data_IF_550918773227
#
_entry.id   IF_550918773227
#
_cell.length_a   1.000
_cell.length_b   1.000
_cell.length_c   1.000
_cell.angle_alpha   90.00
_cell.angle_beta   90.00
_cell.angle_gamma   90.00
#
_symmetry.space_group_name_H-M   'P 1'
#
loop_
_entity.id
_entity.type
_entity.pdbx_description
1 polymer ?
#
# COMPACT_ATOMS: atom_id res chain seq x y z
N UNK A 1 11.37 -12.42 -38.72
CA UNK A 1 10.38 -12.44 -37.38
C UNK A 1 8.93 -12.27 -37.71
N UNK A 2 7.83 -13.14 -37.46
CA UNK A 2 6.61 -12.98 -37.68
C UNK A 2 6.12 -11.55 -37.74
N UNK A 3 5.54 -10.68 -38.12
CA UNK A 3 4.80 -9.65 -37.75
C UNK A 3 3.76 -9.84 -36.78
N UNK A 4 3.31 -9.26 -35.74
CA UNK A 4 1.95 -9.22 -35.47
C UNK A 4 0.63 -8.83 -36.01
N UNK A 5 1.23 -8.18 -37.26
CA UNK A 5 0.23 -7.58 -37.90
C UNK A 5 -0.66 -9.05 -38.63
N UNK A 6 -1.37 -9.39 -38.43
CA UNK A 6 -1.51 -10.58 -39.14
C UNK A 6 -2.39 -10.61 -40.81
N UNK A 7 -2.48 -9.42 -41.04
CA UNK A 7 -2.37 -8.62 -42.78
C UNK A 7 -1.68 -8.78 -43.42
N UNK A 8 -1.31 -9.47 -44.78
CA UNK A 8 -0.38 -9.24 -45.66
C UNK A 8 -0.49 -7.68 -46.39
N UNK A 9 0.50 -7.15 -46.82
CA UNK A 9 0.57 -5.94 -48.37
C UNK A 9 -0.67 -6.14 -49.18
N UNK A 10 -0.67 -7.40 -49.58
CA UNK A 10 -1.67 -7.61 -50.46
C UNK A 10 -3.22 -7.03 -49.92
N UNK A 11 -3.65 -7.80 -49.10
CA UNK A 11 -4.88 -8.02 -47.91
C UNK A 11 -4.70 -6.86 -47.65
N UNK A 12 -3.33 -5.57 -47.00
CA UNK A 12 -4.55 -4.40 -46.62
C UNK A 12 -4.73 -3.30 -48.10
N UNK A 13 -3.85 -3.94 -49.33
CA UNK A 13 -4.56 -2.66 -50.54
C UNK A 13 -5.79 -2.99 -50.57
N UNK A 14 -6.20 -4.50 -50.73
CA UNK A 14 -7.78 -4.62 -50.99
C UNK A 14 -8.41 -4.03 -50.29
N UNK A 15 -8.43 -4.30 -48.87
CA UNK A 15 -9.08 -3.58 -47.55
C UNK A 15 -9.27 -1.93 -48.17
N UNK A 16 -8.13 -1.82 -48.35
CA UNK A 16 -7.90 0.22 -48.25
C UNK A 16 -9.19 0.13 -50.14
N UNK A 17 -8.98 -0.99 -50.58
CA UNK A 17 -10.05 -0.73 -52.01
C UNK A 17 -11.27 -0.52 -51.96
N UNK A 18 -11.53 -1.64 -51.14
CA UNK A 18 -13.07 -2.34 -50.79
C UNK A 18 -13.40 -0.73 -49.81
N UNK A 19 -12.71 -0.14 -49.52
CA UNK A 19 -13.70 0.79 -48.59
C UNK A 19 -12.87 2.54 -49.94
N UNK A 20 -13.00 2.29 -50.82
CA UNK A 20 -12.55 3.44 -51.89
C UNK A 20 -11.09 4.38 -51.54
N UNK A 21 -10.73 3.59 -50.72
CA UNK A 21 -8.57 4.30 -50.93
C UNK A 21 -7.85 3.57 -50.93
N UNK A 22 -6.76 4.32 -51.61
CA UNK A 22 -5.68 3.56 -52.56
C UNK A 22 -4.51 3.57 -51.69
N UNK A 23 -4.40 4.60 -50.74
CA UNK A 23 -3.06 4.76 -49.36
C UNK A 23 -3.66 4.38 -47.97
N UNK A 24 -2.48 4.12 -47.10
CA UNK A 24 -2.90 4.01 -46.04
C UNK A 24 -3.16 5.11 -44.96
N UNK A 25 -2.54 6.48 -45.86
CA UNK A 25 -2.18 7.97 -45.39
C UNK A 25 -3.56 8.63 -45.44
N UNK A 26 -4.65 8.24 -46.54
CA UNK A 26 -6.17 8.49 -46.33
C UNK A 26 -6.77 8.13 -45.60
N UNK A 27 -6.07 7.49 -44.61
CA UNK A 27 -6.96 7.26 -43.30
C UNK A 27 -6.73 7.97 -42.40
N UNK A 28 -5.65 9.16 -42.68
CA UNK A 28 -5.30 10.20 -40.97
C UNK A 28 -5.67 11.18 -42.43
N UNK A 29 -6.34 11.18 -43.12
CA UNK A 29 -6.82 12.90 -43.82
C UNK A 29 -6.91 14.15 -43.04
N UNK A 30 -7.68 13.98 -41.73
CA UNK A 30 -7.88 14.75 -40.91
C UNK A 30 -7.05 14.88 -39.57
N UNK A 31 -5.56 14.90 -39.79
CA UNK A 31 -4.43 14.36 -38.98
C UNK A 31 -3.91 15.84 -39.95
N UNK A 32 -3.33 16.84 -39.13
CA UNK A 32 -2.74 18.03 -40.13
C UNK A 32 -1.18 17.15 -40.60
N UNK A 33 -0.60 17.81 -41.75
CA UNK A 33 0.72 16.96 -42.48
C UNK A 33 2.09 17.23 -41.83
N UNK A 34 1.76 18.13 -41.03
CA UNK A 34 2.89 18.50 -40.05
C UNK A 34 2.75 17.43 -38.47
N UNK A 35 1.83 17.18 -38.72
CA UNK A 35 1.96 15.67 -37.51
C UNK A 35 2.37 14.26 -37.52
N UNK A 36 2.20 14.53 -38.88
CA UNK A 36 2.34 13.03 -39.15
C UNK A 36 3.93 12.98 -39.30
N UNK A 37 4.39 11.39 -38.45
CA UNK A 37 6.03 11.10 -38.75
C UNK A 37 6.21 10.25 -40.07
N UNK A 38 7.14 11.25 -41.39
CA UNK A 38 7.50 10.18 -42.07
C UNK A 38 8.30 9.25 -42.46
N UNK A 39 8.95 9.37 -41.35
CA UNK A 39 10.69 8.44 -41.42
C UNK A 39 9.94 7.24 -39.98
N UNK A 40 8.72 7.41 -39.61
CA UNK A 40 8.64 6.42 -38.13
C UNK A 40 8.69 6.64 -37.28
N UNK A 41 9.11 5.89 -36.21
CA UNK A 41 9.39 6.30 -35.07
C UNK A 41 10.81 6.17 -34.99
N UNK A 42 11.95 6.61 -34.48
CA UNK A 42 13.62 6.67 -33.94
C UNK A 42 13.59 5.59 -32.88
N UNK A 43 13.25 4.30 -33.30
CA UNK A 43 13.31 3.08 -32.27
C UNK A 43 14.16 2.18 -32.91
N UNK A 44 15.30 1.60 -32.15
CA UNK A 44 16.42 0.41 -32.01
C UNK A 44 15.34 -0.49 -32.89
N UNK A 45 15.63 -1.43 -34.06
CA UNK A 45 14.99 -2.98 -34.49
C UNK A 45 15.28 -3.99 -33.46
N UNK A 46 14.04 -4.25 -33.56
CA UNK A 46 13.59 -5.24 -32.56
C UNK A 46 14.09 -6.55 -32.55
N UNK A 47 14.62 -6.93 -31.28
CA UNK A 47 15.60 -7.96 -30.88
C UNK A 47 14.54 -9.35 -31.23
N UNK A 48 15.73 -10.46 -30.98
CA UNK A 48 14.90 -11.80 -31.21
C UNK A 48 14.66 -12.29 -29.49
N UNK A 49 14.09 -12.92 -29.05
CA UNK A 49 13.78 -13.60 -27.98
C UNK A 49 14.88 -13.51 -27.27
N UNK A 50 15.71 -14.64 -27.70
CA UNK A 50 17.03 -15.04 -26.82
C UNK A 50 17.97 -13.60 -26.40
N UNK A 51 18.05 -12.85 -27.59
CA UNK A 51 18.26 -11.36 -27.52
C UNK A 51 18.00 -10.95 -26.44
N UNK A 52 16.75 -10.42 -26.39
CA UNK A 52 16.03 -10.37 -25.25
C UNK A 52 16.21 -10.42 -23.81
N UNK A 53 16.07 -11.67 -23.75
CA UNK A 53 16.27 -12.71 -22.60
C UNK A 53 17.64 -12.38 -21.49
N UNK A 54 18.83 -12.61 -22.50
CA UNK A 54 19.83 -12.26 -22.06
C UNK A 54 19.97 -10.58 -22.16
N UNK A 55 19.76 -9.57 -22.62
CA UNK A 55 19.73 -8.44 -22.47
C UNK A 55 18.76 -7.75 -20.89
N UNK A 56 17.75 -8.45 -20.60
CA UNK A 56 17.04 -8.71 -19.29
C UNK A 56 17.65 -9.25 -18.22
N UNK A 57 18.02 -10.58 -18.35
CA UNK A 57 19.17 -11.16 -17.40
C UNK A 57 20.19 -10.40 -17.10
N UNK A 58 21.08 -9.61 -18.27
CA UNK A 58 21.97 -8.86 -18.02
C UNK A 58 21.92 -7.51 -17.34
N UNK A 59 20.76 -6.88 -17.23
CA UNK A 59 20.61 -5.67 -16.62
C UNK A 59 20.06 -6.23 -15.46
N UNK A 60 19.08 -7.29 -15.07
CA UNK A 60 18.86 -7.87 -14.04
C UNK A 60 20.00 -8.17 -12.57
N UNK A 61 20.83 -8.80 -13.58
CA UNK A 61 22.45 -9.23 -12.74
C UNK A 61 23.11 -8.54 -12.22
N UNK A 62 22.75 -7.00 -12.64
CA UNK A 62 23.37 -5.56 -12.43
C UNK A 62 22.74 -5.47 -10.72
N UNK A 63 21.59 -5.95 -10.38
CA UNK A 63 20.99 -5.45 -8.90
C UNK A 63 21.97 -6.21 -8.01
N UNK A 64 21.72 -5.56 -6.57
CA UNK A 64 22.74 -5.99 -5.48
C UNK A 64 21.38 -6.56 -4.78
N UNK A 65 21.66 -8.42 -4.26
CA UNK A 65 20.62 -8.82 -3.89
C UNK A 65 21.44 -9.45 -2.70
N UNK A 66 20.88 -8.83 -1.50
CA UNK A 66 20.99 -9.38 -0.30
C UNK A 66 20.23 -10.42 0.54
N UNK A 67 21.56 -11.03 1.29
CA UNK A 67 21.04 -11.98 2.25
C UNK A 67 19.95 -11.88 3.50
N UNK A 68 19.76 -10.66 3.72
CA UNK A 68 19.21 -10.12 4.73
C UNK A 68 18.56 -8.25 4.70
N UNK A 69 17.19 -8.30 5.03
CA UNK A 69 16.76 -7.42 4.67
C UNK A 69 16.35 -6.04 6.52
N UNK A 70 16.69 -5.17 6.55
CA UNK A 70 16.70 -4.82 7.76
C UNK A 70 16.17 -3.43 7.52
N UNK A 71 15.60 -2.94 6.43
CA UNK A 71 15.26 -1.74 6.06
C UNK A 71 13.34 -2.22 5.58
N UNK A 72 12.61 -1.35 7.01
CA UNK A 72 11.20 -1.34 6.37
C UNK A 72 10.97 0.06 6.03
N UNK A 73 10.17 0.91 6.67
CA UNK A 73 10.04 2.12 6.39
C UNK A 73 8.74 2.16 5.01
N UNK A 74 7.71 1.42 5.67
CA UNK A 74 6.38 1.26 4.44
C UNK A 74 6.10 -0.07 3.92
N UNK A 75 7.23 -0.73 3.32
CA UNK A 75 7.54 -1.83 2.61
C UNK A 75 8.23 -2.83 3.89
N UNK A 76 7.59 -3.80 3.38
CA UNK A 76 8.42 -5.37 4.35
C UNK A 76 8.62 -6.42 4.03
N UNK A 77 9.95 -6.98 3.93
CA UNK A 77 10.20 -8.37 3.75
C UNK A 77 9.33 -9.38 4.43
N UNK A 78 8.51 -9.56 4.41
CA UNK A 78 8.05 -10.81 5.09
C UNK A 78 7.90 -12.44 4.06
N UNK A 79 7.31 -13.58 5.26
CA UNK A 79 7.69 -14.91 4.56
C UNK A 79 6.38 -15.02 3.42
N UNK A 80 6.90 -15.19 2.60
CA UNK A 80 4.96 -15.74 1.76
C UNK A 80 4.68 -17.29 1.13
N UNK A 81 4.02 -17.63 2.09
CA UNK A 81 3.79 -19.20 1.91
C UNK A 81 4.03 -19.57 0.24
N UNK A 82 4.13 -21.07 0.26
CA UNK A 82 4.30 -21.34 -1.62
C UNK A 82 3.12 -21.18 -2.33
N UNK A 83 2.27 -21.44 -1.36
CA UNK A 83 0.18 -21.26 -2.12
C UNK A 83 -0.03 -20.09 -2.10
N UNK A 84 0.42 -19.45 -1.95
CA UNK A 84 0.02 -17.66 -2.10
C UNK A 84 0.42 -17.22 -3.30
N UNK A 85 1.42 -17.74 -3.77
CA UNK A 85 1.94 -17.24 -5.37
C UNK A 85 0.70 -18.71 -6.36
N UNK A 86 0.92 -19.77 -5.70
CA UNK A 86 0.13 -20.76 -6.57
C UNK A 86 -1.52 -20.17 -7.10
N UNK A 87 -2.33 -19.83 -5.91
CA UNK A 87 -3.50 -19.54 -6.49
C UNK A 87 -4.36 -18.54 -7.19
N UNK A 88 -3.44 -16.68 -6.91
CA UNK A 88 -3.41 -16.27 -7.69
C UNK A 88 -2.95 -16.44 -9.59
N UNK A 89 -1.87 -17.35 -9.51
CA UNK A 89 -1.79 -17.61 -11.14
C UNK A 89 -2.52 -18.52 -12.04
N UNK A 90 -3.75 -18.86 -11.21
CA UNK A 90 -4.47 -19.92 -11.90
C UNK A 90 -4.89 -19.08 -13.10
N UNK A 91 -5.71 -19.91 -14.11
CA UNK A 91 -6.30 -18.90 -15.23
C UNK A 91 -7.84 -18.33 -14.76
N UNK A 92 -8.16 -19.09 -14.03
CA UNK A 92 -9.96 -18.56 -13.39
C UNK A 92 -9.78 -17.32 -12.90
N UNK A 93 -8.51 -16.66 -12.41
CA UNK A 93 -8.22 -15.45 -11.81
C UNK A 93 -7.37 -14.69 -12.88
N UNK A 94 -6.53 -14.87 -13.48
CA UNK A 94 -5.37 -14.40 -14.12
C UNK A 94 -6.04 -13.62 -15.35
N UNK A 95 -7.10 -14.45 -15.97
CA UNK A 95 -7.73 -13.88 -16.91
C UNK A 95 -9.54 -12.96 -17.07
N UNK A 96 -9.65 -12.49 -15.61
CA UNK A 96 -10.67 -12.50 -15.36
C UNK A 96 -10.48 -10.84 -15.49
N UNK A 97 -11.51 -9.63 -15.73
CA UNK A 97 -11.25 -8.49 -15.91
C UNK A 97 -12.25 -8.07 -14.50
N UNK A 98 -12.81 -6.66 -14.67
CA UNK A 98 -13.36 -6.31 -14.14
C UNK A 98 -14.98 -7.03 -13.81
N UNK A 99 -15.55 -7.34 -12.45
CA UNK A 99 -17.14 -8.21 -12.72
C UNK A 99 -18.12 -7.62 -13.01
N UNK A 100 -18.50 -6.62 -13.65
CA UNK A 100 -19.48 -6.30 -14.06
C UNK A 100 -20.80 -6.93 -14.11
N UNK A 101 -20.18 -7.97 -14.88
CA UNK A 101 -21.82 -9.09 -15.47
C UNK A 101 -21.72 -9.99 -14.09
N UNK A 102 -22.88 -9.78 -13.35
CA UNK A 102 -22.56 -10.84 -12.04
C UNK A 102 -22.64 -12.84 -12.41
N UNK A 103 -23.84 -12.60 -13.50
CA UNK A 103 -24.16 -13.54 -14.08
C UNK A 103 -22.56 -14.23 -14.20
N UNK A 104 -21.63 -13.76 -14.42
CA UNK A 104 -20.42 -14.67 -15.67
C UNK A 104 -19.22 -14.47 -14.80
N UNK A 105 -19.54 -13.92 -13.09
CA UNK A 105 -18.33 -13.23 -12.23
C UNK A 105 -18.27 -13.87 -11.26
N UNK A 106 -18.90 -15.14 -10.80
CA UNK A 106 -19.50 -15.12 -9.61
C UNK A 106 -18.76 -15.62 -8.53
N UNK A 107 -17.17 -16.43 -9.36
CA UNK A 107 -15.98 -16.66 -8.72
C UNK A 107 -15.32 -15.56 -7.65
N UNK A 108 -14.88 -14.68 -9.06
CA UNK A 108 -14.25 -13.19 -8.87
C UNK A 108 -15.25 -12.45 -8.09
N UNK A 109 -16.61 -12.27 -7.73
CA UNK A 109 -17.71 -11.58 -6.86
C UNK A 109 -17.56 -12.00 -5.36
N UNK A 110 -16.83 -13.20 -5.55
CA UNK A 110 -17.28 -14.09 -3.77
C UNK A 110 -15.82 -14.20 -3.58
N UNK A 111 -14.48 -14.06 -4.06
CA UNK A 111 -13.14 -14.05 -3.70
C UNK A 111 -12.94 -11.97 -3.15
N UNK A 112 -13.37 -11.59 -3.80
CA UNK A 112 -13.54 -9.99 -3.55
C UNK A 112 -14.44 -9.74 -2.30
N UNK A 113 -15.67 -10.49 -1.93
CA UNK A 113 -16.14 -10.43 -0.57
C UNK A 113 -15.53 -11.00 0.36
N UNK A 114 -14.75 -12.23 0.23
CA UNK A 114 -13.96 -12.84 1.19
C UNK A 114 -12.60 -12.10 1.59
N UNK A 115 -12.02 -11.28 0.74
CA UNK A 115 -11.30 -10.10 1.21
C UNK A 115 -11.88 -9.15 1.61
N UNK A 116 -13.02 -8.62 1.58
CA UNK A 116 -13.67 -7.33 2.57
C UNK A 116 -13.78 -7.92 3.80
N UNK A 117 -14.39 -9.36 3.89
CA UNK A 117 -14.76 -9.81 5.21
C UNK A 117 -13.69 -9.66 6.17
N UNK A 118 -12.22 -10.74 5.47
CA UNK A 118 -11.16 -10.63 6.27
C UNK A 118 -10.66 -8.99 6.59
N UNK A 119 -10.77 -8.27 6.17
CA UNK A 119 -10.13 -6.75 5.99
C UNK A 119 -10.95 -5.78 7.53
N UNK A 120 -12.27 -6.78 7.45
CA UNK A 120 -13.30 -6.06 8.12
C UNK A 120 -13.04 -6.67 9.89
N UNK A 121 -12.47 -8.53 9.52
CA UNK A 121 -12.62 -8.87 10.80
C UNK A 121 -10.76 -8.51 11.15
N UNK A 122 -10.05 -8.29 10.37
CA UNK A 122 -8.73 -7.55 10.85
C UNK A 122 -8.69 -6.25 11.48
N UNK A 123 -9.82 -5.48 11.23
CA UNK A 123 -9.86 -3.82 11.92
C UNK A 123 -10.72 -4.19 12.59
N UNK A 124 -11.82 -4.78 12.72
CA UNK A 124 -13.11 -4.54 13.84
C UNK A 124 -13.86 -3.72 12.77
N UNK A 125 -13.70 -3.38 11.50
CA UNK A 125 -14.63 -2.81 10.59
C UNK A 125 -16.06 -3.62 10.40
N UNK A 126 -16.90 -2.36 10.06
CA UNK A 126 -18.06 -2.89 9.60
C UNK A 126 -18.57 -3.29 8.11
N UNK A 127 -17.63 -2.65 6.96
CA UNK A 127 -18.11 -2.48 5.61
C UNK A 127 -16.32 -2.35 5.31
N UNK A 128 -16.12 -2.90 4.29
CA UNK A 128 -14.94 -2.77 3.44
C UNK A 128 -14.98 -2.69 2.02
N UNK A 129 -14.12 -1.84 1.30
CA UNK A 129 -14.43 -1.97 0.23
C UNK A 129 -13.45 -2.98 -1.01
N UNK A 130 -13.32 -3.32 -2.10
CA UNK A 130 -12.54 -4.03 -3.12
C UNK A 130 -11.17 -4.24 -2.92
N UNK A 131 -10.36 -2.74 -2.82
CA UNK A 131 -9.79 -2.16 -2.58
C UNK A 131 -9.30 -1.09 -2.89
N UNK A 132 -8.06 -0.16 -2.69
CA UNK A 132 -7.62 0.93 -3.72
C UNK A 132 -6.47 0.85 -3.99
N UNK A 133 -5.19 2.01 -4.41
CA UNK A 133 -4.08 1.68 -5.06
C UNK A 133 -3.15 0.94 -4.29
N UNK A 134 -2.66 1.97 -2.80
CA UNK A 134 -1.75 1.92 -2.20
C UNK A 134 -2.20 2.41 -0.47
N UNK A 135 -1.37 2.26 0.39
CA UNK A 135 -1.60 2.72 2.24
C UNK A 135 -2.37 4.06 2.02
N UNK A 136 -1.31 5.07 1.08
CA UNK A 136 -1.29 6.74 1.22
C UNK A 136 -2.19 6.77 0.62
N UNK A 137 -2.86 6.25 -1.20
CA UNK A 137 -3.95 6.41 -1.32
C UNK A 137 -5.60 6.09 -0.48
N UNK A 138 -5.00 5.11 0.25
CA UNK A 138 -6.30 4.97 1.52
C UNK A 138 -6.19 5.63 1.97
N UNK A 139 -5.41 6.33 2.71
CA UNK A 139 -5.49 7.37 3.89
C UNK A 139 -6.03 9.00 3.10
N UNK A 140 -5.47 9.32 1.81
CA UNK A 140 -5.40 10.17 0.76
C UNK A 140 -7.35 10.24 0.71
N UNK A 141 -7.94 8.81 0.30
CA UNK A 141 -8.97 8.59 -0.01
C UNK A 141 -10.38 8.84 1.41
N UNK A 142 -9.73 8.21 2.55
CA UNK A 142 -10.09 8.57 3.81
C UNK A 142 -10.66 10.06 4.22
N UNK A 143 -9.09 10.70 4.27
CA UNK A 143 -9.55 12.03 4.59
C UNK A 143 -10.23 12.74 3.32
N UNK A 144 -10.69 12.10 2.24
CA UNK A 144 -11.43 13.10 1.31
C UNK A 144 -13.10 12.76 1.41
N UNK A 145 -13.34 11.02 2.39
CA UNK A 145 -14.67 10.61 3.06
C UNK A 145 -14.98 11.44 4.38
N UNK A 146 -13.90 11.91 4.11
CA UNK A 146 -14.44 12.41 6.11
C UNK A 146 -14.89 13.89 6.02
N UNK A 147 -14.50 14.52 4.95
CA UNK A 147 -15.29 16.16 4.28
C UNK A 147 -16.61 16.35 4.02
N UNK A 148 -16.70 17.65 4.70
CA UNK A 148 -18.00 17.80 4.44
C UNK A 148 -18.37 19.64 3.76
N UNK A 149 -19.63 20.00 4.02
CA UNK A 149 -19.61 21.53 3.71
C UNK A 149 -18.58 22.55 4.21
N UNK A 150 -18.82 22.55 5.64
CA UNK A 150 -18.45 23.39 6.61
C UNK A 150 -16.89 22.97 7.06
N UNK A 151 -16.54 21.78 7.13
CA UNK A 151 -15.12 21.46 7.75
C UNK A 151 -14.45 20.76 6.33
N UNK A 152 -13.31 21.49 5.76
CA UNK A 152 -12.48 20.97 4.66
C UNK A 152 -11.02 20.93 5.56
N UNK A 153 -10.66 20.96 6.77
CA UNK A 153 -9.18 20.80 6.95
C UNK A 153 -9.17 18.96 7.39
N UNK A 154 -7.82 18.95 6.89
CA UNK A 154 -7.51 17.91 7.18
C UNK A 154 -6.55 17.79 8.62
N UNK A 155 -6.51 17.38 9.72
CA UNK A 155 -4.88 16.70 10.21
C UNK A 155 -4.57 15.60 10.06
N UNK A 156 -3.24 15.50 9.77
CA UNK A 156 -2.28 14.55 9.92
C UNK A 156 -1.27 14.62 10.83
N UNK A 157 -0.37 13.27 11.35
CA UNK A 157 0.42 13.38 12.09
C UNK A 157 1.49 13.61 11.56
N UNK A 158 2.50 14.38 11.80
CA UNK A 158 3.90 14.06 11.87
C UNK A 158 4.58 12.76 11.56
N UNK A 159 3.93 12.24 12.96
CA UNK A 159 4.98 10.80 12.73
C UNK A 159 4.11 9.49 11.94
N UNK A 160 3.46 10.15 10.61
CA UNK A 160 2.66 9.68 9.83
C UNK A 160 3.71 9.25 9.14
N UNK A 161 3.80 8.42 7.73
CA UNK A 161 4.78 8.49 6.91
C UNK A 161 4.95 9.30 5.60
N UNK A 162 6.14 9.58 5.56
CA UNK A 162 6.37 11.02 4.48
C UNK A 162 5.55 11.08 3.26
N UNK A 163 5.13 10.01 2.75
CA UNK A 163 4.89 9.57 1.11
C UNK A 163 3.09 9.84 1.53
N UNK A 164 2.81 9.08 2.44
CA UNK A 164 1.23 9.49 3.05
C UNK A 164 0.85 10.83 3.97
N UNK A 165 1.92 11.72 4.31
CA UNK A 165 1.76 13.00 4.53
C UNK A 165 1.27 13.84 3.25
N UNK A 166 2.73 13.50 2.33
CA UNK A 166 2.58 14.09 0.45
C UNK A 166 1.39 13.50 -0.37
N UNK A 167 0.75 12.42 -0.28
CA UNK A 167 -0.15 12.05 -0.88
C UNK A 167 -1.00 12.60 -0.35
N UNK A 168 -1.68 12.75 0.64
CA UNK A 168 -2.79 13.68 1.45
C UNK A 168 -3.08 14.67 1.22
N UNK A 169 -1.37 15.75 1.03
CA UNK A 169 -1.60 17.07 0.91
C UNK A 169 -1.64 17.40 -1.00
N UNK A 170 -1.23 16.27 -1.71
CA UNK A 170 -1.76 16.27 -3.20
C UNK A 170 -3.30 16.27 -3.40
N UNK A 171 -3.72 15.53 -2.50
CA UNK A 171 -5.12 15.42 -2.30
C UNK A 171 -5.87 16.48 -2.42
N UNK A 172 -5.73 17.33 -1.23
CA UNK A 172 -5.80 18.53 -0.45
C UNK A 172 -5.92 19.69 -1.47
N UNK A 173 -4.56 19.79 -2.46
CA UNK A 173 -4.56 20.97 -3.39
C UNK A 173 -5.54 20.39 -4.04
N UNK A 174 -5.67 19.35 -5.06
CA UNK A 174 -6.38 18.95 -6.05
C UNK A 174 -7.89 19.66 -5.42
N UNK A 175 -8.48 19.32 -4.84
CA UNK A 175 -9.83 19.91 -4.26
C UNK A 175 -9.55 21.19 -3.59
N UNK A 176 -8.83 22.19 -3.28
CA UNK A 176 -8.59 23.09 -2.37
C UNK A 176 -8.73 23.19 -0.85
N UNK A 177 -8.61 21.56 -0.52
CA UNK A 177 -9.00 21.84 0.85
C UNK A 177 -7.23 22.13 1.50
N UNK A 178 -7.70 22.20 2.72
CA UNK A 178 -6.46 22.35 3.65
C UNK A 178 -5.64 21.41 4.64
N UNK A 179 -4.70 21.08 4.44
CA UNK A 179 -3.38 20.13 5.44
C UNK A 179 -3.35 20.78 6.62
N UNK A 180 -3.48 20.42 7.56
CA UNK A 180 -2.57 20.78 8.76
C UNK A 180 -1.73 19.97 9.35
N UNK A 181 -0.45 20.02 9.55
CA UNK A 181 0.41 18.63 10.15
C UNK A 181 0.53 18.93 11.90
N UNK A 182 -0.26 17.54 12.67
CA UNK A 182 0.17 17.84 14.02
C UNK A 182 1.56 17.28 14.04
N UNK A 183 2.29 18.26 15.12
CA UNK A 183 3.78 17.94 15.75
C UNK A 183 3.70 16.68 16.23
N UNK A 184 4.96 16.10 16.77
CA UNK A 184 5.05 14.92 17.63
C UNK A 184 5.96 16.00 18.36
N UNK A 185 6.01 14.90 19.81
CA UNK A 185 6.54 14.50 20.84
C UNK A 185 7.19 13.64 21.29
N UNK A 186 8.31 13.23 21.36
CA UNK A 186 9.20 12.32 21.79
C UNK A 186 8.79 11.08 20.52
N UNK A 187 8.56 11.71 19.25
CA UNK A 187 8.58 10.88 18.11
C UNK A 187 6.76 10.01 18.15
N UNK A 188 6.17 10.58 18.86
CA UNK A 188 4.51 10.28 18.82
C UNK A 188 3.80 11.32 18.66
N UNK A 189 2.77 11.45 18.09
CA UNK A 189 1.54 12.35 18.05
C UNK A 189 1.17 13.07 19.34
N UNK A 190 1.67 14.54 19.40
CA UNK A 190 1.36 15.46 20.43
C UNK A 190 -0.15 15.69 20.36
N UNK A 191 -0.55 15.21 21.74
CA UNK A 191 -1.95 15.17 21.98
C UNK A 191 -2.62 16.48 22.44
N UNK A 192 -1.53 17.57 23.37
CA UNK A 192 -2.11 18.78 23.73
C UNK A 192 -1.63 19.84 21.79
N UNK A 193 -0.83 19.51 21.31
CA UNK A 193 -0.95 20.51 20.09
C UNK A 193 -2.34 19.90 19.48
N UNK A 194 -2.29 18.45 19.38
CA UNK A 194 -3.92 17.89 18.58
C UNK A 194 -4.94 18.53 19.14
N UNK A 195 -5.34 18.95 20.38
CA UNK A 195 -6.53 19.79 21.41
C UNK A 195 -6.66 21.30 20.40
N UNK A 196 -5.38 21.66 20.87
CA UNK A 196 -5.71 22.77 20.48
C UNK A 196 -5.57 23.15 18.48
N UNK A 197 -5.35 22.22 18.00
CA UNK A 197 -5.81 22.53 16.59
C UNK A 197 -7.09 21.98 15.94
N UNK A 198 -7.77 21.64 16.73
CA UNK A 198 -9.09 20.97 17.34
C UNK A 198 -10.25 22.21 17.60
N UNK A 199 -9.50 23.03 18.07
CA UNK A 199 -10.60 23.60 19.04
C UNK A 199 -11.15 25.02 17.82
N UNK A 200 -10.79 24.94 17.05
CA UNK A 200 -11.67 25.55 15.58
C UNK A 200 -12.52 25.32 15.00
N UNK A 201 -13.47 24.02 15.22
CA UNK A 201 -14.03 23.90 14.93
C UNK A 201 -14.18 23.13 12.91
N UNK A 202 -13.07 23.20 12.56
CA UNK A 202 -13.11 23.46 11.40
C UNK A 202 -12.57 22.10 10.51
N UNK A 203 -12.04 21.27 11.55
CA UNK A 203 -11.22 19.76 11.05
C UNK A 203 -12.43 18.95 10.65
N UNK A 204 -12.39 18.18 9.54
CA UNK A 204 -13.68 17.42 9.26
C UNK A 204 -12.57 15.61 9.90
N UNK A 205 -11.76 15.34 9.66
CA UNK A 205 -11.08 14.26 10.00
C UNK A 205 -9.42 14.26 10.41
N UNK A 206 -9.15 13.28 11.09
CA UNK A 206 -8.00 13.31 11.40
C UNK A 206 -6.94 12.28 11.23
N UNK A 207 -6.05 11.90 10.56
CA UNK A 207 -5.00 10.68 10.14
C UNK A 207 -4.02 10.84 11.20
N UNK A 208 -3.85 9.58 11.72
CA UNK A 208 -3.25 8.54 13.02
C UNK A 208 -2.52 7.50 12.57
N UNK A 209 -1.70 7.13 12.70
CA UNK A 209 -0.57 5.76 11.99
C UNK A 209 -0.11 4.83 13.15
N UNK A 210 -0.49 3.53 13.19
CA UNK A 210 0.02 2.52 14.01
C UNK A 210 0.51 1.07 13.77
N UNK A 211 1.66 1.23 14.03
CA UNK A 211 2.54 1.58 14.52
C UNK A 211 2.99 3.14 13.04
N UNK A 212 3.25 4.33 13.86
CA UNK A 212 3.91 5.35 13.37
C UNK A 212 5.56 5.39 12.49
N UNK A 213 5.46 6.43 11.24
CA UNK A 213 6.96 6.32 10.71
C UNK A 213 7.87 6.04 11.58
N UNK A 214 8.35 6.13 12.84
CA UNK A 214 9.19 6.07 13.57
C UNK A 214 9.49 4.75 13.92
N UNK A 215 8.19 3.59 14.40
CA UNK A 215 7.80 2.18 14.32
C UNK A 215 6.81 2.55 16.38
N UNK A 216 6.90 4.08 16.78
CA UNK A 216 6.44 4.00 17.32
C UNK A 216 4.37 3.49 18.10
N UNK A 217 4.25 2.92 18.89
CA UNK A 217 3.08 2.69 18.87
C UNK A 217 2.49 4.23 20.03
N UNK A 218 1.10 4.67 19.50
CA UNK A 218 0.56 5.80 19.63
C UNK A 218 -0.01 5.47 20.68
N UNK A 219 -0.73 6.03 21.48
CA UNK A 219 -1.85 6.03 22.29
C UNK A 219 -3.35 6.52 21.43
N UNK A 220 -3.59 4.88 20.58
CA UNK A 220 -4.32 5.24 19.76
C UNK A 220 -6.16 5.70 20.01
N UNK A 221 -6.16 5.17 20.88
CA UNK A 221 -7.25 5.37 21.90
C UNK A 221 -7.78 6.63 22.45
N UNK A 222 -6.59 6.99 23.12
CA UNK A 222 -7.06 8.38 23.80
C UNK A 222 -6.87 9.38 23.20
N UNK A 223 -6.22 9.18 21.48
CA UNK A 223 -6.05 10.24 20.53
C UNK A 223 -7.34 10.14 19.71
N UNK A 224 -8.18 9.25 19.94
CA UNK A 224 -9.49 8.77 19.48
C UNK A 224 -10.32 9.96 19.96
N UNK A 225 -10.51 9.35 21.51
CA UNK A 225 -11.29 10.47 22.45
C UNK A 225 -11.26 11.80 21.94
N UNK A 226 -10.22 12.41 22.40
CA UNK A 226 -9.27 13.63 21.77
C UNK A 226 -9.88 14.44 20.41
N UNK A 227 -10.39 13.46 19.69
CA UNK A 227 -10.64 13.60 17.75
C UNK A 227 -12.06 13.69 17.82
N UNK A 228 -12.68 12.90 18.69
CA UNK A 228 -14.25 13.24 18.52
C UNK A 228 -14.98 13.93 19.41
N UNK A 229 -14.27 14.32 20.64
CA UNK A 229 -14.03 15.54 21.22
C UNK A 229 -13.99 17.05 20.67
N UNK A 230 -13.05 16.94 19.23
CA UNK A 230 -12.83 17.94 18.71
C UNK A 230 -13.87 18.04 17.16
N UNK A 231 -15.04 16.83 17.31
CA UNK A 231 -16.04 16.61 16.24
C UNK A 231 -15.43 16.05 15.10
N UNK A 232 -14.18 15.79 15.08
CA UNK A 232 -13.79 15.55 13.79
C UNK A 232 -14.43 13.94 13.43
N UNK A 233 -13.69 13.08 12.16
CA UNK A 233 -13.54 11.58 12.11
C UNK A 233 -12.29 11.23 12.59
N UNK A 234 -12.07 9.97 13.23
CA UNK A 234 -10.66 9.69 13.18
C UNK A 234 -10.39 8.40 11.94
N UNK A 235 -9.48 8.43 11.51
CA UNK A 235 -8.63 7.41 10.87
C UNK A 235 -7.65 7.27 10.98
N UNK A 236 -7.35 5.79 11.25
CA UNK A 236 -6.16 5.36 11.22
C UNK A 236 -5.66 4.42 10.79
N UNK A 237 -4.86 4.72 10.46
CA UNK A 237 -3.83 3.58 9.27
C UNK A 237 -2.92 2.51 9.89
N UNK A 238 -2.99 1.30 9.94
CA UNK A 238 -2.28 0.48 10.13
C UNK A 238 -1.77 -0.60 9.65
N UNK A 239 -0.81 -1.15 10.35
CA UNK A 239 0.24 -2.40 9.53
C UNK A 239 -0.66 -3.21 9.96
N UNK A 240 -1.07 -3.94 8.49
CA UNK A 240 -1.81 -5.40 8.86
C UNK A 240 -1.39 -6.62 9.67
N UNK A 241 0.19 -6.59 9.75
CA UNK A 241 0.96 -8.10 10.47
C UNK A 241 0.75 -7.37 12.72
N UNK A 242 0.78 -6.00 12.37
CA UNK A 242 0.74 -5.41 14.05
C UNK A 242 -1.09 -5.57 13.90
N UNK A 243 -1.83 -5.44 13.29
CA UNK A 243 -3.23 -5.62 13.46
C UNK A 243 -3.25 -6.86 14.41
N UNK A 244 -2.59 -7.99 14.34
CA UNK A 244 -2.99 -9.48 14.07
C UNK A 244 -2.82 -9.36 16.02
N UNK A 245 -2.10 -8.67 16.21
CA UNK A 245 -1.41 -8.36 18.03
C UNK A 245 -2.36 -7.24 18.86
N UNK A 246 -2.45 -6.12 17.89
CA UNK A 246 -2.92 -4.97 18.96
C UNK A 246 -4.17 -4.83 19.02
N UNK A 247 -5.01 -3.32 19.55
CA UNK A 247 -6.17 -3.59 19.25
C UNK A 247 -6.54 -3.01 17.87
N UNK A 248 -7.80 -3.26 17.74
CA UNK A 248 -8.31 -2.97 16.15
C UNK A 248 -8.54 -1.54 16.27
N UNK A 249 -8.54 -1.16 14.93
CA UNK A 249 -8.94 0.46 15.05
C UNK A 249 -10.45 0.43 15.05
N UNK A 250 -11.14 -0.23 15.23
CA UNK A 250 -12.95 -0.42 15.71
C UNK A 250 -12.57 -0.19 17.61
N UNK A 251 -11.80 -1.20 18.15
CA UNK A 251 -11.39 -0.58 19.12
C UNK A 251 -10.78 0.37 19.84
N UNK A 252 -10.20 0.62 19.28
CA UNK A 252 -9.54 2.33 19.10
C UNK A 252 -10.47 3.58 19.11
N UNK A 253 -11.56 3.01 18.82
CA UNK A 253 -12.80 4.33 17.92
C UNK A 253 -12.57 4.55 16.67
N UNK A 254 -12.09 4.28 16.38
CA UNK A 254 -11.53 5.04 14.60
C UNK A 254 -13.40 4.63 13.54
N UNK A 255 -13.47 5.25 12.62
CA UNK A 255 -14.05 6.02 12.29
C UNK A 255 -14.05 4.97 10.65
N UNK A 256 -12.90 5.28 10.37
CA UNK A 256 -12.40 4.29 9.10
C UNK A 256 -10.46 3.93 9.59
N UNK A 257 -10.19 3.01 9.06
CA UNK A 257 -9.46 2.03 8.79
C UNK A 257 -8.77 1.88 7.75
N UNK A 258 -7.08 2.43 7.40
CA UNK A 258 -6.41 2.33 6.13
C UNK A 258 -5.51 1.81 6.73
N UNK A 259 -4.74 1.06 5.35
CA UNK A 259 -3.45 0.40 5.24
C UNK A 259 -2.91 -0.01 4.11
N UNK A 260 -1.67 -0.08 4.37
CA UNK A 260 -0.73 -0.93 3.19
C UNK A 260 -0.71 -2.29 3.32
N UNK A 261 -1.33 -2.93 2.37
CA UNK A 261 -1.42 -4.49 2.46
C UNK A 261 -0.16 -5.57 1.49
N UNK A 262 0.50 -4.32 1.56
CA UNK A 262 1.77 -5.34 0.68
C UNK A 262 2.49 -6.55 1.75
N UNK A 263 2.14 -6.19 3.05
CA UNK A 263 2.76 -7.66 4.09
C UNK A 263 2.00 -8.44 3.69
N UNK A 264 0.34 -8.21 3.23
CA UNK A 264 -0.44 -9.37 3.40
C UNK A 264 0.10 -10.85 1.85
N UNK A 265 1.29 -11.13 1.79
CA UNK A 265 1.44 -12.25 0.74
C UNK A 265 2.49 -11.00 -0.44
N UNK A 266 2.56 -10.16 -1.09
CA UNK A 266 3.20 -9.58 -1.40
C UNK A 266 4.13 -9.34 -1.48
N UNK A 267 5.60 -9.85 -2.56
CA UNK A 267 7.12 -9.62 -1.91
C UNK A 267 7.06 -7.96 -1.98
N UNK A 268 8.53 -7.52 -2.04
CA UNK A 268 8.97 -6.55 -2.55
C UNK A 268 9.52 -5.64 -3.83
N UNK A 269 8.64 -5.29 -4.33
CA UNK A 269 8.08 -5.23 -5.76
C UNK A 269 8.63 -3.48 -6.19
N UNK A 270 9.41 -2.58 -6.03
CA UNK A 270 10.34 -2.13 -6.61
C UNK A 270 9.19 -0.74 -6.43
N UNK A 271 8.53 -0.63 -5.76
CA UNK A 271 7.35 0.19 -5.49
C UNK A 271 5.72 -0.02 -5.56
N UNK A 272 5.46 -1.69 -6.22
CA UNK A 272 4.25 -2.12 -6.97
C UNK A 272 4.23 -3.13 -7.50
N UNK A 273 3.08 -4.04 -8.17
CA UNK A 273 1.88 -3.32 -7.62
C UNK A 273 1.93 -3.27 -5.58
N UNK A 274 1.44 -3.04 -5.18
CA UNK A 274 1.07 -2.99 -3.35
C UNK A 274 -0.61 -2.70 -3.60
N UNK A 275 -0.88 -2.49 -2.16
CA UNK A 275 -2.22 -2.49 -1.65
C UNK A 275 -2.94 -2.07 -0.60
N UNK A 276 -3.87 -0.82 -1.37
CA UNK A 276 -4.46 -0.23 -0.56
C UNK A 276 -5.61 -1.22 0.23
N UNK A 277 -5.81 -1.14 1.29
CA UNK A 277 -7.21 -1.67 2.08
C UNK A 277 -7.75 -0.21 3.09
N UNK A 278 -8.95 -0.42 2.95
CA UNK A 278 -10.04 1.06 3.52
C UNK A 278 -11.22 0.42 3.85
N UNK A 279 -11.79 0.50 5.07
CA UNK A 279 -12.72 -0.02 6.19
C UNK A 279 -13.06 0.92 6.51
N UNK A 280 -14.49 0.79 7.35
CA UNK A 280 -15.32 1.93 8.05
C UNK A 280 -16.41 1.65 8.74
N UNK A 281 -17.60 1.89 9.67
CA UNK A 281 -18.18 1.52 10.70
C UNK A 281 -19.37 1.68 9.35
N UNK A 282 -20.22 1.43 9.51
CA UNK A 282 -21.84 1.30 8.80
C UNK A 282 -22.76 2.07 8.58
N UNK A 283 -22.01 3.30 9.31
CA UNK A 283 -22.58 4.37 9.19
C UNK A 283 -22.29 5.20 8.23
N UNK A 284 -21.08 5.16 7.99
CA UNK A 284 -20.29 5.83 6.83
C UNK A 284 -20.22 5.29 5.71
N UNK A 285 -20.37 3.96 5.59
CA UNK A 285 -20.29 2.95 4.02
C UNK A 285 -20.96 3.35 3.05
N UNK A 286 -22.01 4.39 2.37
CA UNK A 286 -22.51 5.64 1.58
C UNK A 286 -21.36 6.48 0.71
N UNK A 287 -20.22 6.70 1.72
CA UNK A 287 -19.11 7.50 1.56
C UNK A 287 -17.96 6.82 1.13
N UNK A 288 -18.15 5.33 1.30
CA UNK A 288 -16.56 4.35 1.07
C UNK A 288 -16.20 4.40 -0.25
N UNK A 289 -15.59 4.99 -0.96
CA UNK A 289 -14.75 5.06 -2.41
C UNK A 289 -14.51 3.29 -2.65
N UNK A 290 -14.59 3.57 -4.25
CA UNK A 290 -14.00 2.07 -4.72
C UNK A 290 -15.64 0.80 -4.75
N UNK A 291 -15.19 -0.28 -5.30
CA UNK A 291 -16.23 -1.01 -5.36
C UNK A 291 -16.42 -1.63 -4.26
N UNK A 292 -17.92 -2.29 -4.05
CA UNK A 292 -18.51 -3.06 -2.99
C UNK A 292 -19.15 -4.57 -3.18
N UNK A 293 -18.87 -5.61 -3.00
CA UNK A 293 -19.58 -6.45 -3.33
C UNK A 293 -20.73 -7.21 -2.18
N UNK A 294 -21.72 -7.23 -2.31
CA UNK A 294 -22.46 -7.62 -1.30
C UNK A 294 -23.22 -9.14 -2.07
N UNK A 295 -23.55 -9.47 -0.60
CA UNK A 295 -24.19 -10.84 -0.62
C UNK A 295 -25.79 -10.88 -1.07
N UNK A 296 -26.03 -11.46 -1.91
CA UNK A 296 -27.58 -11.53 -2.02
C UNK A 296 -28.47 -13.15 -2.23
N UNK A 297 -29.29 -13.35 -2.65
CA UNK A 297 -30.31 -14.90 -3.54
C UNK A 297 -30.36 -14.60 -4.94
N UNK A 298 -30.37 -15.28 -5.31
CA UNK A 298 -30.81 -15.38 -7.11
C UNK A 298 -32.25 -15.77 -7.20
N UNK A 299 -32.92 -15.74 -8.42
CA UNK A 299 -34.34 -15.75 -8.69
C UNK A 299 -34.55 -17.32 -7.71
N UNK A 300 -33.52 -18.40 -7.79
CA UNK A 300 -33.71 -19.64 -7.66
C UNK A 300 -33.89 -19.69 -5.80
N UNK A 301 -33.29 -18.86 -5.52
CA UNK A 301 -33.07 -18.61 -3.67
C UNK A 301 -31.44 -18.92 -3.50
N UNK A 302 -30.78 -19.51 -4.57
CA UNK A 302 -29.27 -19.76 -4.40
C UNK A 302 -28.57 -18.56 -3.71
N UNK A 303 -27.90 -18.61 -3.23
CA UNK A 303 -26.71 -17.71 -2.68
C UNK A 303 -25.80 -17.29 -3.46
N UNK A 304 -25.72 -15.79 -3.99
CA UNK A 304 -25.11 -15.50 -5.02
C UNK A 304 -24.32 -13.91 -4.69
N UNK A 305 -23.48 -13.62 -5.32
CA UNK A 305 -22.82 -12.09 -5.01
C UNK A 305 -23.19 -11.38 -6.37
N UNK A 306 -23.30 -9.73 -6.01
CA UNK A 306 -23.03 -8.25 -6.81
C UNK A 306 -22.53 -6.83 -6.59
N UNK A 307 -22.19 -6.67 -7.33
CA UNK A 307 -21.90 -5.35 -6.79
C UNK A 307 -22.38 -4.39 -6.84
N UNK A 308 -22.44 -3.61 -5.27
CA UNK A 308 -23.36 -3.06 -4.10
C UNK A 308 -23.17 -1.55 -4.42
N UNK A 309 -24.07 -0.54 -4.37
CA UNK A 309 -23.86 0.62 -4.06
C UNK A 309 -23.29 1.60 -5.49
N UNK A 310 -23.12 0.96 -6.36
CA UNK A 310 -22.35 1.45 -7.58
C UNK A 310 -22.90 3.10 -7.88
N UNK A 311 -24.12 3.56 -7.35
CA UNK A 311 -24.30 4.68 -8.02
C UNK A 311 -23.33 5.83 -7.28
N UNK A 312 -22.29 5.48 -6.46
CA UNK A 312 -21.14 6.87 -5.90
C UNK A 312 -20.07 6.37 -7.01
N UNK A 313 -19.51 5.71 -7.98
CA UNK A 313 -18.72 5.49 -8.71
C UNK A 313 -18.57 6.12 -9.89
N UNK A 314 -17.68 6.67 -9.86
CA UNK A 314 -17.19 7.72 -11.31
C UNK A 314 -17.96 7.61 -12.51
N UNK A 315 -17.78 6.21 -13.16
CA UNK A 315 -18.40 5.96 -14.35
C UNK A 315 -20.01 6.38 -14.26
N UNK A 316 -20.85 6.56 -13.33
CA UNK A 316 -22.38 6.63 -12.94
C UNK A 316 -22.32 8.76 -12.35
N UNK A 317 -21.65 8.84 -11.56
CA UNK A 317 -21.63 10.30 -11.04
C UNK A 317 -20.79 11.36 -11.46
N UNK A 318 -19.66 10.75 -12.42
CA UNK A 318 -18.69 11.85 -13.48
C UNK A 318 -18.06 12.98 -12.43
N UNK A 319 -18.28 14.30 -12.74
CA UNK A 319 -17.18 14.84 -11.88
C UNK A 319 -17.97 15.53 -9.98
N UNK A 320 -19.25 14.88 -10.14
CA UNK A 320 -19.80 14.50 -9.10
C UNK A 320 -19.04 13.43 -7.77
N UNK A 321 -18.32 12.52 -8.29
CA UNK A 321 -17.95 11.48 -7.76
C UNK A 321 -17.24 11.53 -6.95
N UNK A 322 -17.20 11.31 -5.27
CA UNK A 322 -15.95 11.98 -4.45
C UNK A 322 -14.78 11.53 -4.72
N UNK A 323 -14.28 10.18 -5.28
CA UNK A 323 -13.38 9.71 -5.43
C UNK A 323 -13.04 9.48 -7.37
N UNK A 324 -11.88 9.46 -8.03
CA UNK A 324 -11.48 8.78 -8.80
C UNK A 324 -11.32 7.00 -9.24
N UNK A 325 -11.53 6.68 -8.05
CA UNK A 325 -11.20 5.56 -8.03
C UNK A 325 -11.96 4.43 -9.01
N UNK A 326 -11.66 4.02 -10.34
CA UNK A 326 -12.21 3.14 -10.99
C UNK A 326 -11.68 1.57 -10.97
N UNK A 327 -10.82 0.88 -11.41
CA UNK A 327 -10.01 -0.20 -10.88
C UNK A 327 -9.57 0.11 -10.03
N UNK A 328 -9.86 -1.29 -8.81
CA UNK A 328 -8.74 -1.35 -7.72
C UNK A 328 -7.37 -2.62 -7.70
N UNK A 329 -6.96 -2.75 -7.02
CA UNK A 329 -5.54 -3.48 -7.13
C UNK A 329 -6.26 -5.19 -6.70
N UNK A 330 -7.35 -5.77 -7.67
CA UNK A 330 -8.03 -6.73 -7.58
C UNK A 330 -6.92 -7.94 -7.60
N UNK A 331 -5.77 -8.22 -8.04
CA UNK A 331 -5.10 -9.31 -7.87
C UNK A 331 -4.10 -9.56 -6.69
N UNK A 332 -3.69 -7.68 -6.10
CA UNK A 332 -3.04 -8.07 -4.75
C UNK A 332 -4.15 -8.39 -3.69
N UNK A 333 -5.44 -7.78 -3.97
CA UNK A 333 -6.20 -8.11 -3.12
C UNK A 333 -6.90 -9.78 -2.84
N UNK A 334 -7.23 -10.56 -3.99
CA UNK A 334 -6.95 -11.60 -3.99
C UNK A 334 -5.64 -12.47 -3.30
N UNK A 335 -4.22 -11.81 -3.93
CA UNK A 335 -3.37 -12.31 -3.08
C UNK A 335 -3.33 -12.21 -1.20
N UNK A 336 -3.53 -11.12 -0.96
CA UNK A 336 -4.06 -10.93 0.41
C UNK A 336 -4.87 -11.91 1.10
N UNK A 337 -5.93 -12.03 0.31
CA UNK A 337 -7.18 -13.10 0.67
C UNK A 337 -6.36 -13.96 1.00
N UNK A 338 -5.62 -14.82 -0.24
CA UNK A 338 -4.84 -16.70 0.08
C UNK A 338 -4.31 -15.94 1.26
N UNK A 339 -3.43 -15.27 1.52
CA UNK A 339 -1.85 -15.26 2.29
C UNK A 339 -2.84 -15.04 3.80
N UNK A 340 -4.21 -13.86 4.06
CA UNK A 340 -4.81 -14.50 5.52
C UNK A 340 -5.49 -15.83 6.18
N UNK A 341 -6.08 -16.45 4.34
CA UNK A 341 -6.65 -17.78 4.77
C UNK A 341 -5.61 -18.59 5.33
N UNK A 342 -4.58 -18.66 4.50
CA UNK A 342 -3.64 -19.95 4.64
C UNK A 342 -2.62 -19.31 5.95
N UNK A 343 -2.30 -18.31 5.98
CA UNK A 343 -1.81 -18.24 7.62
C UNK A 343 -2.62 -18.35 8.95
N UNK A 344 -4.12 -18.07 8.54
CA UNK A 344 -5.23 -17.81 9.68
C UNK A 344 -4.68 -16.95 10.71
N UNK A 345 -5.75 -17.04 11.79
CA UNK A 345 -5.55 -15.71 12.93
C UNK A 345 -4.22 -15.98 13.83
N UNK A 346 -3.80 -17.31 13.47
CA UNK A 346 -2.82 -17.46 14.75
C UNK A 346 -1.30 -17.95 14.08
N UNK A 347 -1.27 -17.77 12.86
CA UNK A 347 -0.37 -17.90 11.75
C UNK A 347 -0.07 -16.01 11.85
N UNK A 348 -1.29 -15.55 11.40
CA UNK A 348 -0.61 -13.68 11.33
C UNK A 348 -0.32 -13.38 12.71
N UNK A 349 -0.90 -13.50 13.84
CA UNK A 349 -0.37 -13.54 15.62
C UNK A 349 1.16 -13.86 15.43
N UNK A 350 1.12 -15.31 15.31
CA UNK A 350 2.37 -15.76 15.30
C UNK A 350 3.85 -14.58 14.62
N UNK A 351 3.37 -14.19 13.09
CA UNK A 351 4.12 -13.59 12.55
C UNK A 351 4.43 -12.37 13.10
N UNK A 352 3.69 -11.89 13.75
CA UNK A 352 3.77 -10.57 14.45
C UNK A 352 4.63 -10.69 15.51
N UNK A 353 4.47 -11.65 16.74
CA UNK A 353 4.70 -12.01 17.50
C UNK A 353 6.30 -11.81 17.69
N UNK A 354 6.84 -12.64 16.16
CA UNK A 354 8.12 -12.55 15.51
C UNK A 354 8.98 -11.58 15.75
N UNK A 355 8.27 -10.96 14.35
CA UNK A 355 8.37 -9.64 14.18
C UNK A 355 8.96 -8.47 15.34
N UNK A 356 8.35 -8.32 16.53
CA UNK A 356 8.31 -8.17 17.59
C UNK A 356 8.91 -8.40 18.77
N UNK A 357 9.50 -9.25 18.57
CA UNK A 357 10.68 -10.30 19.47
C UNK A 357 11.94 -9.57 18.84
N UNK A 358 12.11 -9.97 17.56
CA UNK A 358 13.38 -9.66 16.55
C UNK A 358 13.94 -8.37 16.68
N UNK A 359 12.79 -7.58 16.72
CA UNK A 359 13.12 -5.81 16.69
C UNK A 359 13.58 -5.29 17.90
N UNK A 360 13.21 -6.10 19.02
CA UNK A 360 13.42 -5.91 20.45
C UNK A 360 14.52 -6.20 20.60
N UNK A 361 14.98 -7.46 19.76
CA UNK A 361 16.27 -8.31 20.23
C UNK A 361 17.22 -7.23 19.71
N UNK A 362 17.21 -7.24 18.56
CA UNK A 362 17.89 -6.75 17.59
C UNK A 362 18.66 -4.87 18.29
N UNK A 363 17.34 -4.17 18.42
CA UNK A 363 17.86 -2.84 19.73
C UNK A 363 18.45 -3.03 20.59
N UNK A 364 18.19 -4.30 21.78
CA UNK A 364 19.40 -4.16 22.80
C UNK A 364 20.47 -4.76 22.60
N UNK A 365 20.76 -5.58 21.36
CA UNK A 365 21.91 -5.88 21.09
C UNK A 365 22.81 -4.48 20.52
N UNK A 366 22.25 -3.72 19.44
CA UNK A 366 22.42 -2.22 19.24
C UNK A 366 23.03 -1.42 20.43
N UNK A 367 22.06 -1.00 21.29
CA UNK A 367 22.22 -0.53 22.38
C UNK A 367 23.04 -0.80 23.15
N UNK A 368 23.65 -2.04 23.38
CA UNK A 368 24.40 -2.25 23.99
C UNK A 368 25.76 -2.17 23.78
N UNK A 369 26.05 -1.50 22.65
CA UNK A 369 27.47 -0.73 21.82
C UNK A 369 27.51 0.63 22.28
N UNK A 370 28.89 1.24 22.98
CA UNK A 370 28.98 2.41 23.41
C UNK A 370 28.57 3.70 22.41
N UNK A 371 28.12 4.42 22.70
CA UNK A 371 27.47 5.43 21.46
C UNK A 371 25.98 5.23 21.08
N UNK A 372 25.82 4.09 21.10
CA UNK A 372 24.62 3.50 20.30
C UNK A 372 23.16 3.39 21.29
N UNK A 373 21.96 4.92 21.12
CA UNK A 373 20.84 4.31 21.95
C UNK A 373 19.56 4.54 21.27
N UNK A 374 18.61 4.05 21.66
CA UNK A 374 17.67 4.57 21.19
C UNK A 374 17.01 5.37 21.33
N UNK A 375 16.30 6.62 20.04
CA UNK A 375 16.02 7.93 19.45
C UNK A 375 14.70 8.27 20.68
N UNK A 376 13.87 7.19 20.73
CA UNK A 376 12.83 7.29 20.78
C UNK A 376 11.73 6.34 22.46
N UNK A 377 11.73 6.71 23.56
CA UNK A 377 11.54 5.71 24.39
C UNK A 377 10.40 5.18 24.90
N UNK A 378 9.60 5.30 23.73
CA UNK A 378 8.03 4.65 23.78
C UNK A 378 8.09 2.95 22.97
N UNK A 379 7.09 2.27 23.24
CA UNK A 379 6.85 1.09 22.82
C UNK A 379 6.92 1.19 21.22
N UNK A 380 7.59 0.62 20.90
CA UNK A 380 7.20 0.17 19.09
C UNK A 380 7.53 -1.70 19.04
N UNK A 381 6.85 -1.72 17.80
CA UNK A 381 6.51 -2.96 16.87
C UNK A 381 7.34 -3.47 16.56
N UNK A 382 7.92 -3.26 14.99
CA UNK A 382 9.16 -4.44 14.50
C UNK A 382 9.97 -3.02 13.67
N UNK A 383 9.49 -1.63 13.75
CA UNK A 383 10.55 -0.94 13.66
C UNK A 383 11.06 0.21 14.71
N UNK A 384 12.21 0.56 14.81
CA UNK A 384 12.75 1.45 15.81
C UNK A 384 13.75 2.15 15.42
N UNK A 385 14.05 3.78 15.73
CA UNK A 385 15.49 4.34 15.87
C UNK A 385 16.29 4.09 16.26
N UNK A 386 17.59 3.68 15.99
CA UNK A 386 18.57 4.29 16.92
C UNK A 386 19.79 5.69 16.43
N UNK A 387 19.81 6.43 17.30
CA UNK A 387 20.84 7.20 17.22
C UNK A 387 22.63 6.87 17.48
N UNK A 388 23.15 6.80 16.01
CA UNK A 388 24.80 6.57 16.57
C UNK A 388 25.30 7.52 15.61
N UNK A 389 26.72 7.70 15.80
CA UNK A 389 27.70 8.16 14.71
C UNK A 389 28.13 7.33 13.62
N UNK A 390 28.39 8.18 12.57
CA UNK A 390 28.98 7.48 11.25
C UNK A 390 28.52 6.08 10.46
N UNK A 391 26.83 6.61 10.50
CA UNK A 391 25.85 5.69 9.52
C UNK A 391 26.55 5.40 8.42
N UNK A 392 26.77 6.57 7.57
CA UNK A 392 27.16 5.97 6.24
C UNK A 392 28.13 4.38 6.45
N UNK A 393 29.10 4.69 7.38
CA UNK A 393 29.91 3.56 6.94
C UNK A 393 29.46 2.65 7.31
N UNK A 394 28.38 2.54 8.38
CA UNK A 394 28.11 1.58 9.24
C UNK A 394 27.06 0.61 8.03
N UNK A 395 26.30 1.54 7.20
CA UNK A 395 25.80 0.99 6.40
C UNK A 395 26.54 0.16 5.03
N UNK A 396 27.69 1.07 4.79
CA UNK A 396 28.48 0.32 3.75
C UNK A 396 29.17 -0.57 4.23
N UNK A 397 29.12 -0.74 5.78
CA UNK A 397 29.94 -2.58 6.44
C UNK A 397 28.94 -3.29 6.18
N UNK A 398 27.26 -3.17 6.46
CA UNK A 398 26.44 -4.19 6.33
C UNK A 398 26.51 -4.56 4.89
N UNK A 399 25.94 -3.65 4.11
CA UNK A 399 26.15 -4.30 2.43
C UNK A 399 27.59 -5.03 2.30
N UNK A 400 28.58 -4.89 2.36
CA UNK A 400 29.96 -5.94 2.07
C UNK A 400 29.66 -7.12 3.34
N UNK A 401 28.80 -7.19 3.97
CA UNK A 401 28.04 -8.60 4.56
C UNK A 401 26.89 -9.04 4.28
N UNK A 402 26.05 -8.55 2.91
CA UNK A 402 25.64 -8.66 2.27
C UNK A 402 23.90 -8.40 3.02
N UNK A 403 23.97 -7.54 3.78
CA UNK A 403 22.71 -7.19 4.51
C UNK A 403 22.37 -5.77 4.01
N UNK A 404 21.47 -5.62 3.71
CA UNK A 404 20.69 -4.21 3.44
C UNK A 404 20.31 -3.27 4.83
N UNK A 405 21.13 -2.33 5.11
CA UNK A 405 20.85 -1.95 6.87
C UNK A 405 19.80 -1.26 6.54
N UNK A 406 19.29 -0.60 8.20
CA UNK A 406 18.03 0.06 7.91
C UNK A 406 18.20 1.80 6.93
N UNK A 407 16.95 2.06 7.11
CA UNK A 407 17.11 3.58 6.63
C UNK A 407 17.54 4.97 7.44
N UNK A 408 18.76 4.86 6.69
CA UNK A 408 19.38 6.34 7.72
C UNK A 408 17.91 7.54 7.69
N UNK A 409 18.28 8.10 8.43
CA UNK A 409 17.40 9.36 8.93
C UNK A 409 18.34 10.10 9.91
N UNK A 410 17.48 11.59 9.64
CA UNK A 410 18.27 12.42 10.35
C UNK A 410 19.14 12.17 12.01
N UNK A 411 20.49 11.73 11.83
CA UNK A 411 21.54 11.85 13.23
C UNK A 411 21.19 9.98 13.71
N UNK A 412 20.55 9.09 12.59
CA UNK A 412 20.59 7.85 13.13
C UNK A 412 19.94 6.50 12.01
N UNK A 413 19.33 5.54 12.22
CA UNK A 413 19.34 4.70 11.57
C UNK A 413 17.76 3.92 12.12
N UNK A 414 16.79 3.89 11.36
CA UNK A 414 15.70 3.51 11.47
C UNK A 414 15.71 2.04 10.45
N UNK A 415 15.82 1.00 11.97
CA UNK A 415 15.97 -0.32 12.05
C UNK A 415 14.53 -1.37 11.29
N UNK A 416 14.50 -1.93 10.91
CA UNK A 416 13.42 -3.42 11.10
C UNK A 416 13.60 -4.59 10.56
N UNK A 417 12.88 -5.28 11.69
CA UNK A 417 12.92 -6.86 11.71
C UNK A 417 11.91 -7.56 11.54
N UNK A 418 11.92 -8.25 11.00
CA UNK A 418 10.42 -9.08 10.84
C UNK A 418 10.40 -10.57 10.85
N UNK A 419 9.42 -11.30 10.94
CA UNK A 419 9.90 -12.89 11.28
C UNK A 419 11.22 -13.60 10.02
N UNK A 420 11.32 -12.91 9.25
CA UNK A 420 12.38 -13.53 8.33
C UNK A 420 13.65 -13.66 8.55
N UNK A 421 13.88 -12.35 9.46
CA UNK A 421 15.48 -12.52 9.84
C UNK A 421 15.79 -13.30 10.70
N UNK A 422 16.69 -14.00 10.55
CA UNK A 422 17.33 -15.35 11.71
C UNK A 422 18.08 -14.44 12.57
N UNK A 423 18.02 -15.22 13.78
CA UNK A 423 18.81 -14.22 14.70
C UNK A 423 20.58 -14.23 14.68
N UNK A 424 21.15 -15.24 13.64
CA UNK A 424 22.27 -15.09 13.45
C UNK A 424 22.71 -13.59 12.75
N UNK A 425 22.12 -13.40 11.77
CA UNK A 425 21.86 -12.08 11.06
C UNK A 425 22.21 -10.82 12.21
N UNK A 426 20.89 -10.95 13.09
CA UNK A 426 21.13 -10.13 14.00
C UNK A 426 22.41 -9.61 14.94
N UNK A 427 22.64 -10.71 15.43
CA UNK A 427 23.73 -11.41 16.17
C UNK A 427 24.93 -10.74 15.24
N UNK A 428 24.82 -10.71 13.87
CA UNK A 428 26.23 -10.23 13.23
C UNK A 428 25.85 -8.88 12.65
N UNK A 429 24.94 -8.39 12.30
CA UNK A 429 24.68 -6.89 12.30
C UNK A 429 24.73 -5.58 13.35
N UNK A 430 24.76 -6.38 14.69
CA UNK A 430 25.51 -5.99 16.02
C UNK A 430 26.90 -5.81 16.21
N UNK A 431 27.66 -6.76 15.43
CA UNK A 431 28.95 -7.33 15.65
C UNK A 431 29.81 -6.29 14.29
N UNK A 432 28.85 -6.25 13.18
CA UNK A 432 29.37 -5.31 12.44
C UNK A 432 29.54 -3.90 12.54
N UNK A 433 28.36 -3.55 13.31
CA UNK A 433 28.33 -2.06 14.02
C UNK A 433 29.11 -1.77 14.89
N UNK A 434 29.40 -2.57 15.87
CA UNK A 434 30.32 -2.35 16.81
C UNK A 434 31.73 -2.33 16.16
N UNK A 435 32.27 -3.29 15.54
CA UNK A 435 33.66 -3.40 14.57
C UNK A 435 33.52 -1.39 14.14
N UNK A 436 32.64 -0.91 13.27
CA UNK A 436 32.72 0.68 12.69
C UNK A 436 33.13 1.15 13.89
N UNK A 437 31.93 1.25 14.81
CA UNK A 437 31.98 1.90 15.82
C UNK A 437 33.31 2.00 16.78
N UNK A 438 33.92 0.76 16.85
CA UNK A 438 35.37 0.82 17.50
C UNK A 438 36.68 1.17 16.92
N UNK A 439 36.72 1.60 15.47
CA UNK A 439 37.64 2.25 14.98
C UNK A 439 37.60 3.67 15.11
#
# INVERSE_FOLDING_TARGET
MGSYVPSTPAQRQEMLEAIGLHDFRQLYRDVPEEMLLRDGLDLPEGMGELEVSRTMTAMAARNTAYSAVLRGAGAYDHYIPSLVKYVPAKEEFLTAYTPYQAEMSQGILQSIFEYQTMICQLTGMDVSNASVYDGATAAAEAAAMCRDRKRRVTLISAAAHPDTINTVRTYCYGTGDELRVVPVKDGRTDPEALRQMLAGGDVSGVYIQQPNFFGQLEEAEALGEIIHQGGALYILGVNPIAAAILKTPRDCGADVAVGEGQPLGMPLGWGGPYLGFMATVQKHMRKLPGRIVGQTVDSRGQRCFVLSLQAREQHIRREKASSNICSNEALCALTASVYMAVMGPEGMAEAARQCLSKAHYLAKALCAIPGVSLRYPGEYFHEFVTELPRVPEVLEALEHHGILGGLPVEGGILWCATEKVSRAVLDETAAVVKEVLSK
#
